data_IF_377237762733
#
_entry.id   IF_377237762733
#
_cell.length_a   1.000
_cell.length_b   1.000
_cell.length_c   1.000
_cell.angle_alpha   90.00
_cell.angle_beta   90.00
_cell.angle_gamma   90.00
#
_symmetry.space_group_name_H-M   'P 1'
#
loop_
_entity.id
_entity.type
_entity.pdbx_description
1 polymer ?
#
# COMPACT_ATOMS: atom_id res chain seq x y z
N UNK A 1 16.98 3.45 3.97
CA UNK A 1 15.90 4.06 2.98
C UNK A 1 14.37 3.94 2.84
N UNK A 2 13.55 4.68 3.18
CA UNK A 2 12.31 4.87 3.10
C UNK A 2 11.47 4.26 2.33
N UNK A 3 10.75 3.31 2.14
CA UNK A 3 9.98 2.30 1.07
C UNK A 3 8.50 3.33 0.70
N UNK A 4 7.92 3.44 -0.28
CA UNK A 4 6.80 3.91 -0.46
C UNK A 4 5.92 2.57 -1.25
N UNK A 5 4.83 1.95 -0.84
CA UNK A 5 4.36 1.01 -1.85
C UNK A 5 2.92 1.99 -1.79
N UNK A 6 2.49 1.92 -3.07
CA UNK A 6 1.13 2.40 -3.89
C UNK A 6 0.66 0.82 -4.48
N UNK A 7 -0.76 1.29 -3.50
CA UNK A 7 -1.61 -0.29 -3.72
C UNK A 7 -2.47 0.29 -3.87
N UNK A 8 -3.98 -0.96 -4.57
CA UNK A 8 -5.56 -0.55 -4.61
C UNK A 8 -5.76 -2.10 -4.44
N UNK A 9 -6.76 -2.62 -5.15
CA UNK A 9 -6.99 -3.92 -5.33
C UNK A 9 -7.07 -5.14 -5.72
N UNK A 10 -5.52 -5.30 -5.64
CA UNK A 10 -4.93 -6.69 -6.28
C UNK A 10 -4.04 -7.33 -5.79
N UNK A 11 -4.46 -7.80 -4.48
CA UNK A 11 -3.02 -8.84 -3.53
C UNK A 11 -2.16 -9.81 -4.09
N UNK A 12 -2.52 -10.18 -5.36
CA UNK A 12 -1.43 -11.16 -6.05
C UNK A 12 -0.52 -10.74 -6.05
N UNK A 13 -0.68 -9.48 -6.84
CA UNK A 13 0.33 -8.07 -7.26
C UNK A 13 1.48 -7.89 -6.11
N UNK A 14 0.30 -7.49 -5.12
CA UNK A 14 0.96 -6.72 -4.01
C UNK A 14 1.85 -7.55 -3.17
N UNK A 15 1.71 -9.49 -2.87
CA UNK A 15 2.36 -10.36 -2.61
C UNK A 15 3.46 -10.05 -3.26
N UNK A 16 3.53 -10.13 -4.29
CA UNK A 16 5.26 -10.48 -4.88
C UNK A 16 5.95 -8.92 -4.77
N UNK A 17 5.40 -7.68 -4.75
CA UNK A 17 5.96 -6.80 -4.93
C UNK A 17 6.81 -6.55 -3.26
N UNK A 18 5.69 -7.17 -1.82
CA UNK A 18 5.90 -7.25 -0.52
C UNK A 18 6.82 -8.12 0.39
N UNK A 19 7.25 -8.91 -1.08
CA UNK A 19 7.94 -10.06 -1.06
C UNK A 19 9.60 -9.40 -0.91
N UNK A 20 9.80 -8.73 -2.34
CA UNK A 20 10.74 -7.80 -2.29
C UNK A 20 10.92 -6.56 -1.18
N UNK A 21 9.70 -6.38 -1.04
CA UNK A 21 9.98 -5.25 0.19
C UNK A 21 10.61 -5.72 1.41
N UNK A 22 10.26 -7.17 1.94
CA UNK A 22 10.17 -7.95 3.25
C UNK A 22 12.03 -7.97 3.00
N UNK A 23 12.54 -8.64 1.60
CA UNK A 23 13.79 -8.65 1.81
C UNK A 23 14.71 -7.22 2.02
N UNK A 24 14.04 -6.35 1.14
CA UNK A 24 15.14 -5.54 1.69
C UNK A 24 14.93 -4.57 3.05
N UNK A 25 13.94 -5.28 3.88
CA UNK A 25 13.95 -4.71 5.26
C UNK A 25 14.07 -3.35 5.56
N UNK A 26 13.16 -2.69 4.96
CA UNK A 26 13.48 -1.13 5.20
C UNK A 26 12.96 -0.67 6.69
N UNK A 27 13.48 0.34 7.17
CA UNK A 27 13.27 0.76 8.50
C UNK A 27 12.10 2.02 8.25
N UNK A 28 11.75 2.39 7.23
CA UNK A 28 10.28 3.10 7.27
C UNK A 28 9.49 2.27 5.89
N UNK A 29 8.31 2.33 6.51
CA UNK A 29 7.58 2.07 5.08
C UNK A 29 6.05 2.59 5.03
N UNK A 30 6.05 2.90 3.61
CA UNK A 30 4.93 4.01 3.64
C UNK A 30 3.87 3.40 2.58
N UNK A 31 2.37 3.14 3.43
CA UNK A 31 1.47 2.05 2.88
C UNK A 31 0.80 3.54 2.61
N UNK A 32 0.05 3.52 0.97
CA UNK A 32 -0.70 4.40 0.45
C UNK A 32 -1.78 3.45 -0.31
N UNK A 33 -3.31 3.14 -0.21
CA UNK A 33 -4.05 2.52 -0.95
C UNK A 33 -5.01 3.69 -0.96
N UNK A 34 -5.30 3.41 -2.83
CA UNK A 34 -6.80 3.88 -2.96
C UNK A 34 -7.75 3.45 -3.08
N UNK A 35 -8.99 4.43 -3.01
CA UNK A 35 -10.30 3.92 -2.21
C UNK A 35 -10.83 3.14 -3.06
N UNK A 36 -12.49 2.64 -2.35
CA UNK A 36 -12.96 1.31 -3.70
C UNK A 36 -13.58 2.77 -4.62
N UNK A 37 -13.77 2.11 -5.98
CA UNK A 37 -14.65 2.44 -6.85
C UNK A 37 -16.38 2.54 -6.67
N UNK A 38 -16.08 1.09 -6.12
CA UNK A 38 -17.45 0.57 -5.71
C UNK A 38 -17.23 -0.46 -4.83
N UNK A 39 -18.32 -1.43 -4.76
CA UNK A 39 -18.46 -2.53 -3.51
C UNK A 39 -17.53 -3.44 -4.29
N UNK A 40 -17.33 -4.01 -5.19
CA UNK A 40 -16.54 -4.92 -5.65
C UNK A 40 -15.56 -4.83 -5.62
N UNK A 41 -14.58 -3.83 -5.37
CA UNK A 41 -13.14 -3.72 -4.90
C UNK A 41 -12.76 -3.90 -3.39
N UNK A 42 -14.06 -4.00 -2.48
CA UNK A 42 -13.70 -3.96 -1.28
C UNK A 42 -13.23 -5.48 -0.84
N UNK A 43 -13.59 -6.59 -1.50
CA UNK A 43 -12.77 -7.88 -0.59
C UNK A 43 -11.55 -7.43 -1.73
N UNK A 44 -10.75 -7.16 -2.33
CA UNK A 44 -9.53 -6.98 -3.17
C UNK A 44 -8.41 -6.22 -2.38
N UNK A 45 -9.58 -5.42 -1.70
CA UNK A 45 -8.92 -3.83 -0.77
C UNK A 45 -8.58 -4.73 0.33
N UNK A 46 -9.41 -5.16 1.06
CA UNK A 46 -9.38 -5.89 2.51
C UNK A 46 -8.24 -7.04 2.47
N UNK A 47 -8.00 -7.71 1.24
CA UNK A 47 -7.09 -8.72 0.79
C UNK A 47 -6.12 -7.95 0.97
N UNK A 48 -5.54 -6.81 0.27
CA UNK A 48 -4.34 -6.14 0.22
C UNK A 48 -3.75 -5.82 1.42
N UNK A 49 -4.85 -5.38 2.06
CA UNK A 49 -4.47 -4.74 3.48
C UNK A 49 -3.81 -5.75 4.37
N UNK A 50 -4.69 -7.47 4.23
CA UNK A 50 -3.35 -8.19 5.21
C UNK A 50 -2.45 -8.24 4.89
N UNK A 51 -2.34 -8.16 3.62
CA UNK A 51 -0.96 -8.03 3.11
C UNK A 51 0.66 -7.37 3.64
N UNK A 52 -0.25 -6.36 3.52
CA UNK A 52 0.95 -5.43 4.21
C UNK A 52 0.60 -5.39 5.66
N UNK A 53 0.30 -6.31 6.15
CA UNK A 53 0.10 -6.08 7.65
C UNK A 53 0.89 -7.45 8.00
N UNK A 54 1.48 -8.35 7.39
CA UNK A 54 2.50 -8.91 8.13
C UNK A 54 3.92 -8.50 7.63
N UNK A 55 4.10 -7.35 8.31
CA UNK A 55 5.41 -6.33 8.69
C UNK A 55 5.85 -7.43 9.98
N UNK A 56 7.03 -8.14 9.42
CA UNK A 56 7.98 -9.12 10.18
C UNK A 56 9.11 -9.02 11.09
N UNK A 57 9.46 -7.42 10.31
CA UNK A 57 11.03 -6.96 10.68
C UNK A 57 10.66 -5.78 11.29
N UNK A 58 11.78 -5.05 12.46
CA UNK A 58 11.89 -3.33 12.43
C UNK A 58 11.17 -2.89 11.48
N UNK A 59 10.53 -1.65 11.84
CA UNK A 59 9.78 -1.02 10.76
C UNK A 59 8.80 -0.16 11.19
N UNK A 60 8.78 1.33 11.16
CA UNK A 60 8.30 2.07 10.95
C UNK A 60 7.12 2.36 10.37
N UNK A 61 5.84 2.07 10.31
CA UNK A 61 4.96 1.76 9.13
C UNK A 61 4.28 2.83 9.33
N UNK A 62 3.89 3.39 8.65
CA UNK A 62 2.89 4.63 8.09
C UNK A 62 1.54 3.97 6.88
N UNK A 63 0.44 4.09 7.17
CA UNK A 63 -0.26 4.38 6.69
C UNK A 63 -1.43 5.39 6.11
N UNK A 64 -1.88 5.25 4.67
CA UNK A 64 -2.72 6.24 4.13
C UNK A 64 -3.41 5.49 3.62
N UNK A 65 -4.77 4.90 4.01
CA UNK A 65 -5.81 4.24 3.10
C UNK A 65 -6.61 5.35 2.55
N UNK A 66 -7.55 5.45 1.51
CA UNK A 66 -8.47 6.19 1.17
C UNK A 66 -9.49 5.84 1.48
N UNK A 67 -10.36 6.75 1.03
CA UNK A 67 -12.22 6.27 1.69
C UNK A 67 -12.47 6.00 -0.15
N UNK A 68 -12.28 6.99 -1.07
CA UNK A 68 -12.46 7.89 -1.97
C UNK A 68 -11.11 7.02 -2.57
N UNK A 69 -12.08 6.38 -4.36
CA UNK A 69 -11.21 6.83 -5.08
C UNK A 69 -10.70 7.55 -6.08
N UNK A 70 -9.45 7.80 -6.19
CA UNK A 70 -9.03 9.18 -6.47
C UNK A 70 -8.22 9.39 -7.88
N UNK A 71 -7.58 7.34 -8.20
CA UNK A 71 -7.34 7.24 -9.54
C UNK A 71 -6.03 7.00 -9.53
N UNK A 72 -5.64 6.69 -10.50
CA UNK A 72 -3.52 6.18 -10.49
C UNK A 72 -2.87 7.40 -10.92
N UNK A 73 -3.36 8.68 -10.87
CA UNK A 73 -2.30 9.29 -11.92
C UNK A 73 -2.51 10.42 -10.38
N UNK A 74 -3.31 10.94 -9.65
CA UNK A 74 -3.90 11.88 -8.17
C UNK A 74 -3.29 10.42 -7.64
N UNK A 75 -3.59 9.68 -7.16
CA UNK A 75 -2.99 8.65 -6.00
C UNK A 75 -1.34 8.58 -6.16
N UNK A 76 -0.68 8.57 -7.58
CA UNK A 76 1.28 8.24 -7.69
C UNK A 76 1.42 9.88 -7.00
N UNK A 77 0.67 10.85 -7.35
CA UNK A 77 1.14 12.51 -6.62
C UNK A 77 1.04 12.27 -5.35
N UNK A 78 -0.10 12.40 -4.69
CA UNK A 78 -0.55 12.21 -3.32
C UNK A 78 0.13 11.29 -2.36
N UNK A 79 0.43 10.31 -3.03
CA UNK A 79 1.76 9.38 -2.03
C UNK A 79 2.44 9.73 -2.08
N UNK A 80 3.59 10.70 -3.17
CA UNK A 80 4.52 10.93 -3.31
C UNK A 80 4.47 11.80 -2.02
N UNK A 81 3.97 13.14 -2.06
CA UNK A 81 3.54 14.09 -0.89
C UNK A 81 3.42 13.82 0.41
N UNK A 82 2.88 12.71 0.13
CA UNK A 82 1.99 12.20 1.87
C UNK A 82 3.76 11.64 2.17
N UNK A 83 4.48 10.76 1.48
CA UNK A 83 5.86 9.90 2.10
C UNK A 83 6.94 10.83 2.26
N UNK A 84 6.90 11.96 1.51
CA UNK A 84 8.51 12.56 0.95
C UNK A 84 8.61 14.07 1.14
#
# INVERSE_FOLDING_TARGET
VPVLILFFNSPEKLKCVFEQVRKARPSHLFLYQDGPRNERDLPGIEACRRVVETVDWPCEVHRLYQEKNYGCDPSNYMSQRWAF
#
